data_IF_774898046325
#
_entry.id   IF_774898046325
#
_cell.length_a   1.000
_cell.length_b   1.000
_cell.length_c   1.000
_cell.angle_alpha   90.00
_cell.angle_beta   90.00
_cell.angle_gamma   90.00
#
_symmetry.space_group_name_H-M   'P 1'
#
loop_
_entity.id
_entity.type
_entity.pdbx_description
1 polymer ?
#
# COMPACT_ATOMS: atom_id res chain seq x y z
N UNK A 1 14.33 15.81 4.33
CA UNK A 1 13.55 14.31 4.99
C UNK A 1 14.23 13.06 4.08
N UNK A 2 15.58 12.24 4.27
CA UNK A 2 16.43 11.56 3.32
C UNK A 2 15.34 10.58 2.51
N UNK A 3 15.11 10.56 1.46
CA UNK A 3 15.21 9.80 0.71
C UNK A 3 16.53 8.01 0.56
N UNK A 4 15.60 7.14 0.70
CA UNK A 4 16.71 5.88 0.83
C UNK A 4 18.14 6.28 0.04
N UNK A 5 19.10 5.04 1.03
CA UNK A 5 20.25 5.31 -0.25
C UNK A 5 20.30 4.25 -1.64
N UNK A 6 20.02 4.69 -2.45
CA UNK A 6 19.54 4.54 -3.96
C UNK A 6 20.04 2.80 -4.17
N UNK A 7 19.50 1.84 -5.12
CA UNK A 7 20.53 0.69 -5.66
C UNK A 7 21.81 0.65 -5.99
N UNK A 8 22.16 -1.08 -5.50
CA UNK A 8 23.80 -0.85 -5.70
C UNK A 8 23.79 -1.24 -6.88
N UNK A 9 24.89 -0.34 -7.62
CA UNK A 9 24.34 -0.51 -9.45
C UNK A 9 24.96 -1.70 -10.16
N UNK A 10 23.99 -1.84 -10.29
CA UNK A 10 23.95 -3.19 -11.17
C UNK A 10 24.77 -2.72 -12.79
N UNK A 11 25.47 -3.49 -13.48
CA UNK A 11 26.02 -3.67 -14.35
C UNK A 11 25.20 -3.10 -16.08
N UNK A 12 25.48 -2.35 -16.82
CA UNK A 12 25.05 -1.81 -18.25
C UNK A 12 24.31 -0.76 -18.52
N UNK A 13 24.72 -0.08 -18.39
CA UNK A 13 23.74 1.39 -18.85
C UNK A 13 23.58 1.48 -19.94
N UNK A 14 22.16 1.34 -20.66
CA UNK A 14 21.47 1.53 -22.43
C UNK A 14 21.73 2.78 -22.18
N UNK A 15 22.31 3.93 -22.91
CA UNK A 15 22.05 5.28 -23.04
C UNK A 15 20.58 5.36 -23.42
N UNK A 16 19.76 5.06 -24.46
CA UNK A 16 18.76 4.93 -24.73
C UNK A 16 17.74 4.73 -23.45
N UNK A 17 18.06 4.48 -22.80
CA UNK A 17 16.92 4.05 -22.12
C UNK A 17 16.21 5.24 -20.96
N UNK A 18 15.55 5.30 -21.56
CA UNK A 18 14.60 6.76 -20.80
C UNK A 18 13.75 6.09 -19.83
N UNK A 19 14.44 5.96 -18.03
CA UNK A 19 13.71 5.77 -17.24
C UNK A 19 12.73 6.18 -16.73
N UNK A 20 11.82 5.15 -15.49
CA UNK A 20 11.13 6.37 -15.35
C UNK A 20 11.09 7.62 -14.81
N UNK A 21 10.01 8.57 -14.87
CA UNK A 21 10.71 10.23 -14.39
C UNK A 21 10.79 10.32 -13.09
N UNK A 22 11.49 11.42 -12.69
CA UNK A 22 11.71 11.51 -11.13
C UNK A 22 10.27 12.01 -10.06
N UNK A 23 9.30 12.12 -10.82
CA UNK A 23 7.79 12.26 -9.51
C UNK A 23 7.24 11.05 -10.07
N UNK A 24 7.77 9.89 -10.46
CA UNK A 24 7.27 8.00 -10.70
C UNK A 24 7.53 7.64 -9.72
N UNK A 25 9.25 8.04 -9.23
CA UNK A 25 10.07 6.97 -8.66
C UNK A 25 9.86 7.88 -7.01
N UNK A 26 9.54 8.86 -6.82
CA UNK A 26 9.22 10.23 -5.64
C UNK A 26 7.65 9.11 -5.61
N UNK A 27 6.89 8.64 -6.19
CA UNK A 27 5.10 8.40 -6.10
C UNK A 27 5.11 6.77 -5.41
N UNK A 28 6.31 5.98 -6.60
CA UNK A 28 6.39 4.64 -6.33
C UNK A 28 7.39 3.61 -5.83
N UNK A 29 8.71 4.47 -5.45
CA UNK A 29 10.02 4.16 -5.51
C UNK A 29 10.38 3.50 -4.37
N UNK A 30 9.67 4.08 -3.04
CA UNK A 30 9.38 3.40 -2.15
C UNK A 30 8.50 2.74 -0.59
N UNK A 31 8.82 0.82 -1.54
CA UNK A 31 8.07 0.46 -0.24
C UNK A 31 8.59 -0.37 0.61
N UNK A 32 9.72 0.33 1.47
CA UNK A 32 10.32 0.02 2.64
C UNK A 32 9.89 1.08 3.92
N UNK A 33 9.75 0.35 5.26
CA UNK A 33 9.41 1.33 6.60
C UNK A 33 10.43 0.66 7.29
N UNK A 34 11.30 1.22 7.90
CA UNK A 34 12.36 1.34 8.98
C UNK A 34 10.99 0.50 10.13
N UNK A 35 11.98 -0.79 10.57
CA UNK A 35 11.65 -1.47 11.47
C UNK A 35 11.52 -0.71 13.12
N UNK A 36 10.56 -0.59 13.94
CA UNK A 36 10.55 -0.08 15.24
C UNK A 36 11.22 -0.37 16.62
N UNK A 37 11.63 -2.14 16.23
CA UNK A 37 12.61 -2.13 17.24
C UNK A 37 14.26 -1.99 16.72
N UNK A 38 14.24 -2.52 15.25
CA UNK A 38 15.87 -2.33 15.02
C UNK A 38 16.25 -1.00 14.11
N UNK A 39 15.26 -0.41 13.80
CA UNK A 39 15.70 0.97 12.68
C UNK A 39 16.03 0.19 11.17
N UNK A 40 16.45 -1.05 11.12
CA UNK A 40 16.60 -1.45 9.67
C UNK A 40 15.61 -1.63 8.41
N UNK A 41 15.78 -1.05 7.73
CA UNK A 41 14.68 -1.09 6.59
C UNK A 41 13.94 -2.16 5.65
N UNK A 42 12.95 -2.26 6.26
CA UNK A 42 12.57 -3.58 5.89
C UNK A 42 11.00 -3.76 4.59
N UNK A 43 10.78 -4.40 3.75
CA UNK A 43 9.34 -4.01 2.72
C UNK A 43 8.17 -3.79 4.00
N UNK A 44 6.98 -3.54 3.82
CA UNK A 44 6.07 -2.84 4.32
C UNK A 44 4.81 -4.16 3.87
N UNK A 45 5.62 -5.05 3.25
CA UNK A 45 4.19 -5.98 3.41
C UNK A 45 4.87 -6.92 3.86
N UNK A 46 6.42 -6.88 4.73
CA UNK A 46 6.97 -8.24 5.53
C UNK A 46 6.18 -8.26 7.07
N UNK A 47 5.95 -9.52 7.02
CA UNK A 47 4.68 -9.68 8.70
C UNK A 47 6.41 -9.71 9.82
N UNK A 48 7.44 -9.81 9.56
CA UNK A 48 8.45 -10.02 10.58
C UNK A 48 10.03 -9.67 10.09
N UNK A 49 10.41 -8.42 10.87
CA UNK A 49 11.64 -8.08 10.34
C UNK A 49 13.05 -9.43 10.25
N UNK A 50 13.24 -9.29 9.48
CA UNK A 50 14.38 -10.73 9.15
C UNK A 50 15.82 -10.51 9.63
N UNK A 51 16.03 -9.38 10.42
CA UNK A 51 17.06 -8.70 11.17
C UNK A 51 17.08 -8.72 12.77
N UNK A 52 15.91 -8.75 13.45
CA UNK A 52 15.76 -8.74 14.65
C UNK A 52 14.61 -9.95 15.36
N UNK A 53 14.01 -10.44 14.27
CA UNK A 53 12.48 -10.94 14.22
C UNK A 53 11.07 -10.46 15.25
N UNK A 54 11.35 -8.77 15.56
CA UNK A 54 9.92 -8.18 15.72
C UNK A 54 8.95 -8.26 14.89
N UNK A 55 7.65 -8.60 15.44
CA UNK A 55 6.56 -8.40 14.36
C UNK A 55 6.70 -6.99 13.92
N UNK A 56 6.14 -6.89 12.26
CA UNK A 56 5.76 -5.52 11.76
C UNK A 56 4.65 -5.32 11.94
N UNK A 57 4.07 -4.20 12.73
CA UNK A 57 2.93 -3.88 12.92
C UNK A 57 2.41 -2.83 11.54
N UNK A 58 2.28 -3.43 10.47
CA UNK A 58 1.00 -2.85 9.37
C UNK A 58 0.26 -2.12 10.00
N UNK A 59 0.10 -1.36 10.01
CA UNK A 59 -1.09 -0.16 9.75
C UNK A 59 -1.04 0.36 8.49
N UNK A 60 -0.85 -0.83 7.74
CA UNK A 60 -1.22 -0.51 6.10
C UNK A 60 -2.32 -1.58 5.26
N UNK A 61 -3.55 -1.86 6.48
CA UNK A 61 -4.73 -2.05 5.81
C UNK A 61 -5.21 -0.62 6.36
N UNK A 62 -4.82 0.87 5.48
CA UNK A 62 -5.73 1.63 4.68
C UNK A 62 -7.52 0.81 4.46
N UNK A 63 -7.84 0.43 5.30
CA UNK A 63 -9.71 0.08 5.34
C UNK A 63 -9.78 1.65 5.84
N UNK A 64 -9.43 2.65 5.26
CA UNK A 64 -9.50 4.16 5.00
C UNK A 64 -10.81 3.90 5.64
N UNK A 65 -10.87 4.89 7.18
CA UNK A 65 -11.99 4.62 7.49
C UNK A 65 -13.01 5.97 6.98
N UNK A 66 -13.21 6.00 5.13
CA UNK A 66 -14.02 6.16 5.03
C UNK A 66 -15.62 6.07 5.43
N UNK A 67 -16.13 6.53 6.69
CA UNK A 67 -17.27 6.30 7.20
C UNK A 67 -18.44 6.58 5.64
N UNK A 68 -18.67 5.66 4.75
CA UNK A 68 -19.63 4.90 3.80
C UNK A 68 -20.59 6.80 3.87
N UNK A 69 -20.45 7.10 2.88
CA UNK A 69 -21.25 8.71 2.49
C UNK A 69 -22.78 7.67 2.87
N UNK A 70 -23.79 8.73 3.76
CA UNK A 70 -25.30 8.65 4.18
C UNK A 70 -26.04 7.77 2.59
N UNK A 71 -25.38 8.22 1.75
CA UNK A 71 -26.20 7.70 0.10
C UNK A 71 -25.97 6.68 0.00
N UNK A 72 -24.92 5.93 -0.15
CA UNK A 72 -24.36 4.50 -0.11
C UNK A 72 -24.60 3.97 0.62
N UNK A 73 -25.08 3.97 1.86
CA UNK A 73 -25.88 3.23 2.59
C UNK A 73 -27.53 2.92 2.54
N UNK A 74 -27.85 4.06 2.08
CA UNK A 74 -29.44 3.95 1.60
C UNK A 74 -29.38 3.16 0.34
N UNK A 75 -28.28 3.84 -0.86
CA UNK A 75 -28.66 2.63 -1.91
C UNK A 75 -28.12 1.17 -2.01
N UNK A 76 -27.30 0.70 -0.93
CA UNK A 76 -26.88 -0.19 -0.61
C UNK A 76 -28.66 -0.86 0.07
N UNK A 77 -28.78 -0.14 0.80
CA UNK A 77 -30.14 -0.72 1.83
C UNK A 77 -32.05 -0.76 0.69
N UNK A 78 -31.97 -0.07 -0.46
CA UNK A 78 -32.87 -0.30 -1.44
C UNK A 78 -32.42 -1.43 -2.62
N UNK A 79 -31.70 -1.29 -2.77
CA UNK A 79 -30.83 -2.80 -3.91
C UNK A 79 -31.07 -4.07 -2.93
N UNK A 80 -30.83 -4.26 -1.44
CA UNK A 80 -31.10 -5.57 -1.10
C UNK A 80 -32.90 -5.77 -0.73
N UNK A 81 -33.55 -5.06 -0.26
CA UNK A 81 -34.69 -4.34 -0.39
C UNK A 81 -35.62 -5.02 -1.29
N UNK A 82 -35.22 -4.05 -3.01
CA UNK A 82 -35.74 -5.09 -4.22
C UNK A 82 -35.35 -6.31 -4.36
N UNK A 83 -33.91 -6.69 -4.38
CA UNK A 83 -33.60 -7.93 -4.39
C UNK A 83 -34.56 -9.05 -3.30
N UNK A 84 -34.66 -8.88 -2.37
CA UNK A 84 -35.29 -9.78 -1.19
C UNK A 84 -36.98 -9.94 -1.73
N UNK A 85 -37.17 -8.65 -2.32
CA UNK A 85 -38.88 -8.40 -3.10
C UNK A 85 -39.13 -9.31 -4.02
N UNK A 86 -37.87 -9.13 -4.95
CA UNK A 86 -38.15 -10.19 -6.15
C UNK A 86 -38.02 -11.51 -6.37
N UNK A 87 -37.86 -12.23 -5.11
CA UNK A 87 -37.36 -13.26 -4.66
C UNK A 87 -38.74 -14.16 -4.01
N UNK A 88 -38.92 -13.19 -3.32
CA UNK A 88 -40.53 -13.24 -2.36
C UNK A 88 -41.66 -12.89 -3.39
N UNK A 89 -41.84 -12.45 -4.31
CA UNK A 89 -42.89 -12.53 -5.37
C UNK A 89 -42.86 -13.67 -6.34
#
# INVERSE_FOLDING_TARGET
MSCCPGPRTGPEFDPDFEGPSEADMERFGCELVACTECGEDVYDEAEWCPRCGAAMTHSGVEGGSSKPKPWVLFGAGVALGAFVLVILL
#
